data_IF_378478941531
#
_entry.id   IF_378478941531
#
_cell.length_a   1.000
_cell.length_b   1.000
_cell.length_c   1.000
_cell.angle_alpha   90.00
_cell.angle_beta   90.00
_cell.angle_gamma   90.00
#
_symmetry.space_group_name_H-M   'P 1'
#
loop_
_entity.id
_entity.type
_entity.pdbx_description
1 polymer ?
#
# COMPACT_ATOMS: atom_id res chain seq x y z
N UNK A 1 -55.46 -34.14 -12.68
CA UNK A 1 -54.61 -35.09 -11.67
C UNK A 1 -53.33 -35.17 -12.52
N UNK A 2 -52.43 -34.64 -11.32
CA UNK A 2 -50.99 -34.87 -11.68
C UNK A 2 -50.31 -33.53 -10.61
N UNK A 3 -49.98 -34.37 -9.13
CA UNK A 3 -49.28 -33.65 -8.45
C UNK A 3 -47.80 -33.85 -9.07
N UNK A 4 -46.91 -33.34 -9.36
CA UNK A 4 -45.45 -33.51 -9.51
C UNK A 4 -44.69 -33.22 -8.03
N UNK A 5 -44.54 -34.69 -7.85
CA UNK A 5 -43.50 -34.97 -5.74
C UNK A 5 -42.09 -34.53 -6.67
N UNK A 6 -42.00 -33.53 -6.20
CA UNK A 6 -40.69 -33.40 -5.70
C UNK A 6 -39.85 -33.89 -4.88
N UNK A 7 -38.89 -35.30 -4.73
CA UNK A 7 -38.10 -36.01 -4.15
C UNK A 7 -37.29 -34.87 -3.97
N UNK A 8 -36.92 -33.96 -2.98
CA UNK A 8 -35.82 -33.71 -2.49
C UNK A 8 -35.37 -34.40 -1.81
N UNK A 9 -34.32 -35.28 -2.35
CA UNK A 9 -33.59 -35.67 -1.70
C UNK A 9 -32.56 -35.11 -0.34
N UNK A 10 -33.23 -34.70 0.98
CA UNK A 10 -32.87 -34.47 2.40
C UNK A 10 -31.58 -35.32 2.06
N UNK A 11 -30.13 -34.79 1.88
CA UNK A 11 -29.22 -35.10 2.82
C UNK A 11 -29.07 -34.86 3.96
N UNK A 12 -29.55 -35.80 4.95
CA UNK A 12 -29.45 -35.20 6.19
C UNK A 12 -27.93 -35.52 6.54
N UNK A 13 -27.53 -34.29 6.93
CA UNK A 13 -26.49 -33.98 7.49
C UNK A 13 -26.37 -34.25 8.91
N UNK A 14 -26.46 -35.44 9.66
CA UNK A 14 -26.77 -35.63 11.04
C UNK A 14 -25.07 -35.15 11.27
N UNK A 15 -24.77 -34.08 12.19
CA UNK A 15 -23.23 -33.43 12.72
C UNK A 15 -23.11 -34.40 13.71
N UNK A 16 -22.27 -35.73 13.74
CA UNK A 16 -22.09 -36.92 14.65
C UNK A 16 -21.06 -35.96 15.63
N UNK A 17 -20.54 -34.96 15.40
CA UNK A 17 -20.02 -34.14 16.86
C UNK A 17 -20.74 -33.43 17.80
N UNK A 18 -21.85 -33.23 17.56
CA UNK A 18 -22.84 -33.00 18.33
C UNK A 18 -23.10 -34.28 19.46
N UNK A 19 -22.70 -33.99 20.44
CA UNK A 19 -23.13 -34.36 21.67
C UNK A 19 -24.15 -33.89 22.01
N UNK A 20 -25.75 -34.30 21.49
CA UNK A 20 -26.73 -33.63 22.17
C UNK A 20 -27.08 -34.51 23.70
N UNK A 21 -26.15 -34.19 24.46
CA UNK A 21 -25.44 -34.33 25.89
C UNK A 21 -26.99 -33.13 27.15
N UNK A 22 -27.55 -33.54 27.27
CA UNK A 22 -28.50 -32.59 27.90
C UNK A 22 -27.66 -32.33 29.59
N UNK A 23 -26.39 -32.20 29.15
CA UNK A 23 -25.52 -31.08 29.97
C UNK A 23 -26.41 -29.99 30.28
N UNK A 24 -27.05 -30.28 31.26
CA UNK A 24 -27.66 -28.65 32.07
C UNK A 24 -27.21 -27.20 32.16
N UNK A 25 -26.34 -27.09 31.13
CA UNK A 25 -25.61 -26.04 31.08
C UNK A 25 -25.99 -24.98 29.30
N UNK A 26 -26.13 -24.17 29.95
CA UNK A 26 -27.21 -23.11 29.20
C UNK A 26 -26.03 -22.94 27.95
N UNK A 27 -26.16 -23.72 26.74
CA UNK A 27 -24.71 -23.24 25.68
C UNK A 27 -25.49 -21.39 25.27
N UNK A 28 -24.31 -21.12 25.63
CA UNK A 28 -24.14 -19.20 25.58
C UNK A 28 -23.97 -19.28 23.83
N UNK A 29 -24.52 -18.51 23.43
CA UNK A 29 -24.72 -17.85 22.04
C UNK A 29 -23.10 -17.09 21.39
N UNK A 30 -23.02 -17.74 20.96
CA UNK A 30 -21.68 -17.59 20.24
C UNK A 30 -21.53 -16.40 19.15
N UNK A 31 -20.87 -15.21 19.50
CA UNK A 31 -20.79 -14.05 17.95
C UNK A 31 -20.80 -14.55 16.67
N UNK A 32 -21.37 -14.01 15.99
CA UNK A 32 -21.46 -14.39 14.21
C UNK A 32 -20.26 -13.82 13.66
N UNK A 33 -19.55 -13.24 14.70
CA UNK A 33 -17.92 -12.60 14.19
C UNK A 33 -16.91 -13.50 14.11
N UNK A 34 -17.29 -14.90 14.89
CA UNK A 34 -16.08 -15.62 15.23
C UNK A 34 -16.55 -16.93 14.13
N UNK A 35 -17.22 -17.27 13.24
CA UNK A 35 -17.09 -18.12 12.26
C UNK A 35 -17.19 -17.47 10.55
N UNK A 36 -16.77 -15.92 10.95
CA UNK A 36 -16.54 -15.58 9.66
C UNK A 36 -14.69 -15.80 9.79
N UNK A 37 -14.21 -16.87 8.42
CA UNK A 37 -12.48 -16.85 8.40
C UNK A 37 -11.80 -15.20 7.74
N UNK A 38 -10.33 -15.94 8.26
CA UNK A 38 -10.09 -14.20 8.24
C UNK A 38 -9.31 -14.23 6.76
N UNK A 39 -9.39 -15.27 6.12
CA UNK A 39 -8.72 -15.31 4.65
C UNK A 39 -9.94 -16.21 3.66
N UNK A 40 -9.91 -16.06 2.23
CA UNK A 40 -10.13 -16.38 1.53
C UNK A 40 -9.34 -17.66 1.04
N UNK A 41 -7.87 -17.90 1.24
CA UNK A 41 -7.09 -18.93 0.72
C UNK A 41 -7.27 -20.29 1.43
N UNK A 42 -7.12 -21.61 0.73
CA UNK A 42 -7.32 -22.58 1.65
C UNK A 42 -6.28 -22.78 2.51
N UNK A 43 -6.75 -23.81 3.48
CA UNK A 43 -5.74 -24.56 4.62
C UNK A 43 -4.62 -25.24 3.86
N UNK A 44 -4.57 -25.80 2.75
CA UNK A 44 -3.73 -26.47 2.06
C UNK A 44 -3.16 -26.39 0.43
N UNK A 45 -2.14 -25.86 0.42
CA UNK A 45 -1.60 -25.13 -1.11
C UNK A 45 -1.48 -26.64 -1.97
N UNK A 46 -1.71 -26.56 -3.14
CA UNK A 46 -1.58 -27.74 -3.80
C UNK A 46 0.15 -27.37 -4.57
N UNK A 47 0.64 -28.77 -4.34
CA UNK A 47 1.93 -28.37 -4.77
C UNK A 47 2.25 -28.80 -5.89
N UNK A 48 3.45 -28.41 -6.94
CA UNK A 48 3.51 -28.44 -8.26
C UNK A 48 3.97 -29.79 -8.78
N UNK A 49 3.35 -30.87 -10.09
CA UNK A 49 3.33 -31.90 -10.59
C UNK A 49 4.38 -32.02 -10.68
N UNK A 50 5.75 -31.40 -10.84
CA UNK A 50 7.32 -31.33 -10.98
C UNK A 50 7.78 -31.71 -9.93
N UNK A 51 7.06 -31.62 -8.36
CA UNK A 51 8.08 -32.15 -7.07
C UNK A 51 7.26 -33.65 -6.93
N UNK A 52 6.60 -34.40 -8.07
CA UNK A 52 6.15 -36.04 -7.77
C UNK A 52 7.44 -36.53 -7.62
N UNK A 53 6.99 -37.82 -7.37
CA UNK A 53 8.75 -38.88 -6.91
C UNK A 53 8.77 -39.31 -8.59
N UNK A 54 7.90 -39.15 -9.10
CA UNK A 54 8.31 -39.54 -10.80
C UNK A 54 7.49 -38.56 -11.45
N UNK A 55 7.97 -37.39 -12.11
CA UNK A 55 6.65 -36.24 -12.62
C UNK A 55 7.62 -36.40 -14.07
N UNK A 56 6.20 -35.89 -15.11
CA UNK A 56 6.62 -36.34 -16.16
C UNK A 56 7.71 -34.93 -16.89
N UNK A 57 8.86 -35.01 -17.62
CA UNK A 57 9.92 -34.27 -18.18
C UNK A 57 9.62 -33.10 -18.15
N UNK A 58 8.41 -32.76 -18.56
CA UNK A 58 7.72 -31.14 -18.74
C UNK A 58 7.43 -30.37 -17.71
N UNK A 59 7.10 -31.33 -16.70
CA UNK A 59 6.20 -30.81 -15.38
C UNK A 59 7.17 -30.40 -14.53
N UNK A 60 8.57 -31.47 -14.67
CA UNK A 60 9.96 -31.26 -13.89
C UNK A 60 10.79 -30.19 -14.23
N UNK A 61 10.75 -29.80 -15.49
CA UNK A 61 11.52 -28.76 -16.23
C UNK A 61 10.90 -27.50 -16.29
N UNK A 62 9.47 -27.35 -15.59
CA UNK A 62 8.55 -26.38 -15.92
C UNK A 62 9.00 -25.95 -14.01
N UNK A 63 9.11 -26.90 -13.43
CA UNK A 63 9.42 -26.12 -11.95
C UNK A 63 10.74 -26.07 -12.04
N UNK A 64 11.96 -26.83 -12.37
CA UNK A 64 13.08 -26.22 -12.88
C UNK A 64 13.06 -24.49 -13.12
N UNK A 65 12.40 -24.26 -14.33
CA UNK A 65 12.43 -23.19 -14.66
C UNK A 65 11.89 -22.12 -14.13
N UNK A 66 11.17 -22.49 -13.20
CA UNK A 66 10.29 -21.14 -12.16
C UNK A 66 11.53 -20.96 -11.02
N UNK A 67 12.29 -21.72 -10.48
CA UNK A 67 12.77 -22.16 -9.26
C UNK A 67 13.94 -20.81 -10.15
N UNK A 68 14.60 -21.26 -11.76
CA UNK A 68 16.09 -21.21 -11.48
C UNK A 68 15.29 -19.63 -12.24
N UNK A 69 14.19 -19.04 -12.68
CA UNK A 69 13.66 -17.32 -12.36
C UNK A 69 13.85 -16.99 -10.98
N UNK A 70 13.46 -17.62 -10.37
CA UNK A 70 13.21 -17.16 -8.80
C UNK A 70 14.69 -16.65 -8.35
N UNK A 71 15.82 -17.70 -8.19
CA UNK A 71 17.37 -17.94 -7.75
C UNK A 71 17.77 -16.62 -8.89
N UNK A 72 17.04 -16.62 -10.15
CA UNK A 72 18.09 -15.42 -11.23
C UNK A 72 17.49 -13.93 -10.41
N UNK A 73 16.41 -14.07 -9.50
CA UNK A 73 16.07 -12.50 -9.50
C UNK A 73 16.84 -12.28 -7.97
N UNK A 74 17.03 -13.27 -7.15
CA UNK A 74 17.70 -13.02 -5.95
C UNK A 74 19.42 -12.76 -6.61
N UNK A 75 19.92 -13.53 -7.64
CA UNK A 75 21.26 -13.29 -7.99
C UNK A 75 21.32 -11.65 -8.30
N UNK A 76 20.57 -11.29 -8.94
CA UNK A 76 20.19 -9.73 -9.76
C UNK A 76 20.58 -8.56 -8.64
N UNK A 77 19.24 -9.18 -7.36
CA UNK A 77 18.78 -7.93 -6.34
C UNK A 77 20.21 -8.13 -5.80
N UNK A 78 21.06 -9.26 -4.73
CA UNK A 78 22.20 -9.33 -4.84
C UNK A 78 23.37 -8.62 -5.06
N UNK A 79 23.36 -8.63 -6.57
CA UNK A 79 24.58 -8.13 -7.29
C UNK A 79 24.01 -6.14 -7.00
N UNK A 80 22.77 -6.22 -7.03
CA UNK A 80 22.69 -4.41 -7.45
C UNK A 80 22.86 -4.36 -5.70
N UNK A 81 22.70 -4.85 -4.39
CA UNK A 81 22.96 -4.59 -3.26
C UNK A 81 24.22 -4.31 -2.93
N UNK A 82 25.30 -5.54 -3.78
CA UNK A 82 27.07 -5.40 -3.82
C UNK A 82 27.44 -4.24 -4.42
N UNK A 83 26.44 -3.58 -5.83
CA UNK A 83 27.57 -1.98 -6.39
C UNK A 83 26.84 -1.34 -5.42
N UNK A 84 25.34 -0.95 -5.15
CA UNK A 84 24.74 0.01 -4.28
C UNK A 84 25.88 -0.16 -2.74
N UNK A 85 26.33 -0.75 -2.01
CA UNK A 85 26.69 -0.65 -0.88
C UNK A 85 28.00 -0.76 -0.56
N UNK A 86 28.62 -1.79 -1.48
CA UNK A 86 29.86 -2.16 -1.46
C UNK A 86 31.07 -1.72 -2.29
N UNK A 87 30.37 -1.35 -3.70
CA UNK A 87 31.13 -1.03 -4.53
C UNK A 87 31.33 0.76 -4.81
N UNK A 88 30.09 1.37 -4.35
CA UNK A 88 30.00 2.71 -4.36
C UNK A 88 30.75 3.27 -3.00
N UNK A 89 31.10 2.75 -2.08
CA UNK A 89 31.37 3.20 -0.75
C UNK A 89 33.23 2.65 -1.00
N UNK A 90 34.05 3.24 -1.89
CA UNK A 90 35.60 3.14 -1.59
C UNK A 90 35.82 3.05 -0.18
N UNK A 91 36.23 2.16 0.41
CA UNK A 91 36.93 2.48 1.75
C UNK A 91 38.17 2.79 1.73
N UNK A 92 38.20 4.43 2.14
CA UNK A 92 39.46 5.50 2.51
C UNK A 92 39.98 5.43 3.33
N UNK A 93 41.42 4.95 3.56
CA UNK A 93 42.43 5.09 4.72
C UNK A 93 42.00 6.57 5.87
N UNK A 94 41.96 6.28 7.13
CA UNK A 94 41.92 7.20 7.92
C UNK A 94 43.32 8.82 6.98
N UNK A 95 44.69 8.42 6.64
CA UNK A 95 45.44 9.22 6.69
C UNK A 95 44.98 9.96 4.91
N UNK A 96 44.32 9.25 3.93
CA UNK A 96 43.82 9.49 2.86
C UNK A 96 42.22 10.78 3.33
N UNK A 97 41.73 10.51 4.10
CA UNK A 97 40.51 10.95 4.89
C UNK A 97 40.87 12.23 5.17
N UNK A 98 41.62 12.75 6.28
CA UNK A 98 42.41 13.67 6.61
C UNK A 98 43.18 14.48 6.14
N UNK A 99 43.61 14.47 4.69
CA UNK A 99 44.29 14.92 3.71
C UNK A 99 42.78 15.76 2.70
N UNK A 100 41.86 14.80 2.50
CA UNK A 100 40.35 15.38 1.85
C UNK A 100 39.75 16.46 2.49
N UNK A 101 40.17 16.00 4.04
CA UNK A 101 39.41 16.58 5.10
C UNK A 101 40.15 18.37 5.06
N UNK A 102 41.24 18.66 5.25
CA UNK A 102 42.34 19.53 5.21
C UNK A 102 41.79 20.78 3.55
N UNK A 103 41.75 19.48 2.65
CA UNK A 103 41.21 20.15 1.51
C UNK A 103 40.03 21.08 1.49
N UNK A 104 38.87 20.39 1.46
CA UNK A 104 37.54 20.77 1.97
C UNK A 104 37.40 21.84 3.00
N UNK A 105 37.99 21.64 3.93
CA UNK A 105 38.19 22.80 5.15
C UNK A 105 38.98 23.94 5.01
N UNK A 106 39.55 24.13 3.44
CA UNK A 106 40.60 25.07 3.22
C UNK A 106 39.99 26.07 1.95
N UNK A 107 38.86 24.81 1.53
CA UNK A 107 37.98 25.13 0.63
C UNK A 107 36.97 26.65 1.17
N UNK A 108 36.79 28.00 0.63
CA UNK A 108 36.10 29.05 1.10
C UNK A 108 36.80 30.56 1.98
N UNK A 109 38.30 30.21 2.19
CA UNK A 109 38.83 31.53 2.30
C UNK A 109 39.34 32.25 1.03
N UNK A 110 38.96 33.44 1.31
CA UNK A 110 38.94 34.23 -0.10
C UNK A 110 40.40 34.62 -0.28
N UNK A 111 41.09 33.99 -1.09
CA UNK A 111 42.32 34.93 -1.33
C UNK A 111 42.32 36.26 -2.09
N UNK A 112 42.11 37.52 -0.96
CA UNK A 112 41.88 39.01 -1.29
C UNK A 112 42.02 39.28 -2.79
N UNK A 113 41.57 39.18 -3.72
CA UNK A 113 41.49 40.55 -4.41
C UNK A 113 39.92 41.16 -4.86
N UNK A 114 40.17 42.95 -4.01
CA UNK A 114 39.33 43.35 -4.03
C UNK A 114 38.13 43.77 -5.31
N UNK A 115 37.27 43.81 -5.04
CA UNK A 115 36.51 45.10 -5.51
C UNK A 115 34.99 45.31 -5.51
N UNK A 116 34.74 46.09 -5.27
CA UNK A 116 33.65 47.19 -4.89
C UNK A 116 32.06 46.65 -5.13
N UNK A 117 31.56 47.24 -4.00
CA UNK A 117 29.93 47.85 -3.97
C UNK A 117 29.21 48.26 -5.00
N UNK A 118 27.95 48.14 -4.93
CA UNK A 118 27.32 48.04 -6.11
C UNK A 118 25.69 48.85 -4.79
N UNK A 119 25.61 50.43 -5.48
CA UNK A 119 24.65 51.25 -4.60
C UNK A 119 23.09 51.13 -4.39
N UNK A 120 22.39 51.31 -3.19
CA UNK A 120 20.87 51.69 -3.83
C UNK A 120 20.86 53.08 -4.71
N UNK A 121 19.31 52.88 -5.05
CA UNK A 121 18.47 53.43 -5.99
C UNK A 121 17.25 53.15 -5.80
N UNK A 122 16.82 54.62 -5.39
CA UNK A 122 15.16 54.55 -4.72
C UNK A 122 14.76 55.82 -6.24
N UNK A 123 12.98 55.32 -6.64
CA UNK A 123 12.30 56.48 -6.28
C UNK A 123 11.11 55.91 -7.39
N UNK A 124 9.83 56.45 -6.58
CA UNK A 124 8.12 57.01 -6.89
C UNK A 124 7.96 56.56 -8.17
N UNK A 125 6.57 55.84 -8.23
CA UNK A 125 5.51 56.34 -8.80
C UNK A 125 4.32 56.76 -7.57
N UNK A 126 3.84 57.80 -7.29
CA UNK A 126 2.88 58.08 -7.08
C UNK A 126 1.68 57.99 -7.63
N UNK A 127 0.84 56.86 -6.79
CA UNK A 127 -0.33 56.69 -7.21
C UNK A 127 -1.52 56.78 -5.95
N UNK A 128 -1.73 57.99 -6.01
CA UNK A 128 -2.70 58.60 -4.73
C UNK A 128 -4.21 58.10 -5.12
N UNK A 129 -4.58 56.87 -3.66
CA UNK A 129 -5.66 56.34 -3.55
C UNK A 129 -7.00 57.41 -3.42
N UNK A 130 -7.10 58.38 -2.86
CA UNK A 130 -7.95 59.11 -2.70
C UNK A 130 -8.97 60.15 -3.49
N UNK A 131 -9.24 59.58 -4.34
CA UNK A 131 -10.33 60.27 -5.09
C UNK A 131 -11.91 59.39 -4.49
N UNK A 132 -12.52 59.89 -3.62
CA UNK A 132 -13.77 59.56 -3.05
C UNK A 132 -14.63 60.28 -3.90
N UNK A 133 -15.22 60.30 -5.07
CA UNK A 133 -16.29 61.51 -5.47
C UNK A 133 -17.49 61.67 -5.21
N UNK A 134 -17.38 62.56 -3.94
CA UNK A 134 -18.72 63.40 -2.73
C UNK A 134 -19.98 63.36 -3.83
N UNK A 135 -20.67 62.20 -4.16
CA UNK A 135 -21.91 62.68 -4.99
C UNK A 135 -22.39 63.55 -4.27
N UNK A 136 -23.23 64.76 -4.68
CA UNK A 136 -24.28 65.77 -3.80
C UNK A 136 -25.28 65.10 -3.56
N UNK A 137 -25.83 65.79 -2.04
CA UNK A 137 -27.01 65.48 -1.73
C UNK A 137 -28.02 64.97 -2.55
N UNK A 138 -29.03 63.95 -2.53
CA UNK A 138 -29.58 63.40 -3.28
C UNK A 138 -31.05 64.12 -2.57
N UNK A 139 -31.88 65.51 -3.60
CA UNK A 139 -32.67 65.91 -3.15
C UNK A 139 -34.16 65.05 -3.85
N UNK A 140 -34.72 64.81 -2.78
CA UNK A 140 -36.05 63.78 -2.85
C UNK A 140 -37.11 64.46 -3.71
N UNK A 141 -37.02 64.60 -5.19
CA UNK A 141 -38.15 65.46 -5.33
C UNK A 141 -39.13 64.36 -6.37
N UNK A 142 -40.34 64.83 -6.18
CA UNK A 142 -41.49 63.65 -6.74
C UNK A 142 -41.40 64.00 -8.10
N UNK A 143 -41.22 62.40 -8.85
CA UNK A 143 -41.22 62.25 -10.53
C UNK A 143 -42.08 63.17 -11.09
N UNK A 144 -42.20 63.58 -12.09
CA UNK A 144 -43.00 64.53 -13.29
C UNK A 144 -44.31 63.20 -13.91
N UNK A 145 -45.32 63.11 -14.18
CA UNK A 145 -45.96 61.98 -14.89
C UNK A 145 -44.85 61.80 -16.23
N UNK A 146 -44.63 62.64 -17.24
CA UNK A 146 -43.59 62.41 -18.52
C UNK A 146 -42.32 61.58 -17.94
N UNK A 147 -41.35 61.91 -16.72
CA UNK A 147 -41.21 61.40 -16.00
C UNK A 147 -40.88 59.59 -15.42
N UNK A 148 -42.13 59.68 -15.48
CA UNK A 148 -42.85 58.09 -14.69
C UNK A 148 -43.41 57.53 -16.44
N UNK A 149 -43.66 57.77 -17.53
CA UNK A 149 -44.08 56.93 -18.48
C UNK A 149 -42.36 56.94 -19.35
N UNK A 150 -41.59 57.72 -19.06
CA UNK A 150 -40.38 57.43 -19.88
C UNK A 150 -39.60 56.67 -18.82
N UNK A 151 -39.53 56.47 -17.53
CA UNK A 151 -39.07 55.50 -16.88
C UNK A 151 -39.85 53.88 -17.34
N UNK A 152 -41.20 54.06 -16.95
CA UNK A 152 -41.87 52.79 -17.45
C UNK A 152 -41.69 52.24 -18.90
N UNK A 153 -41.00 52.71 -20.12
CA UNK A 153 -41.13 52.25 -21.10
C UNK A 153 -39.29 52.10 -20.95
N UNK A 154 -38.31 52.73 -20.35
CA UNK A 154 -36.79 52.17 -20.09
C UNK A 154 -36.68 50.91 -19.56
N UNK A 155 -37.99 50.74 -18.73
CA UNK A 155 -37.85 49.32 -17.89
C UNK A 155 -38.28 48.28 -18.53
N UNK A 156 -39.40 48.71 -19.59
CA UNK A 156 -40.05 47.76 -20.62
C UNK A 156 -38.96 47.42 -21.45
N UNK A 157 -37.95 48.29 -22.02
CA UNK A 157 -36.32 47.93 -23.18
C UNK A 157 -35.68 47.00 -21.96
N UNK A 158 -35.39 47.36 -20.93
CA UNK A 158 -34.40 47.05 -20.38
C UNK A 158 -34.96 45.47 -20.13
N UNK A 159 -35.99 44.53 -19.81
CA UNK A 159 -36.73 43.72 -19.70
C UNK A 159 -36.63 43.22 -21.03
N UNK A 160 -37.32 43.48 -21.97
CA UNK A 160 -36.84 42.80 -23.44
C UNK A 160 -35.26 42.79 -24.47
N UNK A 161 -34.36 43.66 -23.76
CA UNK A 161 -33.04 43.43 -24.17
C UNK A 161 -32.58 42.15 -23.30
N UNK A 162 -33.02 42.24 -22.54
CA UNK A 162 -32.78 40.96 -20.71
C UNK A 162 -33.14 39.90 -21.24
N UNK A 163 -34.43 39.46 -21.78
CA UNK A 163 -34.87 38.80 -22.66
C UNK A 163 -34.16 37.81 -23.66
N UNK A 164 -33.98 39.17 -24.27
CA UNK A 164 -33.20 38.52 -25.79
C UNK A 164 -31.81 37.96 -25.64
N UNK A 165 -30.83 38.61 -24.41
CA UNK A 165 -29.67 38.35 -23.97
C UNK A 165 -29.91 36.96 -22.96
N UNK A 166 -31.34 36.50 -22.60
CA UNK A 166 -31.43 35.37 -22.15
C UNK A 166 -31.08 34.04 -23.45
N UNK A 167 -32.19 34.86 -24.05
CA UNK A 167 -32.78 33.76 -25.65
C UNK A 167 -31.15 33.36 -26.52
N UNK A 168 -30.25 34.05 -26.28
CA UNK A 168 -29.10 34.12 -27.04
C UNK A 168 -28.45 33.25 -25.99
N UNK A 169 -28.39 33.23 -24.97
CA UNK A 169 -27.59 32.66 -23.85
C UNK A 169 -27.73 30.86 -24.37
N UNK A 170 -29.60 30.75 -24.15
CA UNK A 170 -29.96 29.43 -24.19
C UNK A 170 -29.73 28.74 -25.55
N UNK A 171 -29.46 29.28 -26.81
CA UNK A 171 -28.59 28.59 -27.73
C UNK A 171 -27.43 28.37 -27.77
N UNK A 172 -26.30 29.24 -26.98
CA UNK A 172 -25.17 28.81 -26.82
C UNK A 172 -24.88 27.57 -26.08
N UNK A 173 -26.00 27.16 -25.02
CA UNK A 173 -26.08 26.61 -23.99
C UNK A 173 -26.39 25.14 -25.08
N UNK A 174 -27.36 25.23 -25.91
CA UNK A 174 -27.59 24.11 -26.61
C UNK A 174 -26.31 23.83 -27.37
N UNK A 175 -25.38 24.50 -27.96
CA UNK A 175 -24.08 23.89 -28.60
C UNK A 175 -23.25 23.31 -27.55
N UNK A 176 -23.23 24.17 -26.13
CA UNK A 176 -22.29 23.07 -24.99
C UNK A 176 -22.64 22.11 -24.64
N UNK A 177 -23.73 22.08 -24.71
CA UNK A 177 -24.56 20.59 -24.60
C UNK A 177 -23.50 19.16 -25.33
N UNK A 178 -23.52 19.64 -26.50
CA UNK A 178 -23.03 18.47 -27.22
C UNK A 178 -21.48 18.55 -26.96
N UNK A 179 -20.62 19.34 -26.17
CA UNK A 179 -19.65 19.05 -26.21
C UNK A 179 -19.33 18.40 -24.46
N UNK A 180 -20.49 19.13 -23.49
CA UNK A 180 -20.46 18.14 -21.98
C UNK A 180 -20.92 16.97 -22.10
N UNK A 181 -21.54 16.15 -23.01
CA UNK A 181 -22.29 15.06 -23.09
C UNK A 181 -20.60 14.56 -24.43
N UNK A 182 -19.78 14.94 -24.88
CA UNK A 182 -18.39 14.18 -24.97
C UNK A 182 -17.70 14.20 -23.88
N UNK A 183 -17.76 15.04 -23.10
CA UNK A 183 -16.92 15.18 -21.44
C UNK A 183 -17.73 13.88 -20.91
N UNK A 184 -18.62 14.01 -20.78
CA UNK A 184 -19.22 13.12 -19.81
C UNK A 184 -18.63 11.89 -20.07
N UNK A 185 -19.25 11.55 -21.59
CA UNK A 185 -18.68 9.99 -22.04
C UNK A 185 -17.18 9.71 -21.81
N UNK A 186 -16.46 10.69 -21.98
CA UNK A 186 -14.79 9.93 -21.46
C UNK A 186 -14.86 9.97 -19.91
N UNK A 187 -15.47 10.65 -19.37
CA UNK A 187 -14.91 10.89 -17.80
C UNK A 187 -15.78 9.00 -17.28
N UNK A 188 -16.88 9.11 -17.80
CA UNK A 188 -17.15 7.38 -17.30
C UNK A 188 -16.34 6.18 -18.39
N UNK A 189 -16.15 6.53 -19.18
CA UNK A 189 -15.54 5.60 -20.04
C UNK A 189 -13.92 5.62 -19.00
N UNK A 190 -13.19 6.41 -18.31
CA UNK A 190 -12.21 6.52 -17.66
C UNK A 190 -12.47 5.85 -15.91
N UNK A 191 -13.62 6.32 -15.57
CA UNK A 191 -14.44 6.08 -14.45
C UNK A 191 -14.38 4.48 -14.66
N UNK A 192 -15.21 3.79 -15.47
CA UNK A 192 -15.30 2.21 -15.76
C UNK A 192 -14.12 1.56 -15.76
N UNK A 193 -12.80 1.85 -16.43
CA UNK A 193 -11.31 1.56 -16.85
C UNK A 193 -10.93 1.45 -15.01
N UNK A 194 -10.84 2.94 -14.38
CA UNK A 194 -10.47 2.78 -12.80
C UNK A 194 -11.20 1.74 -12.05
N UNK A 195 -12.61 1.77 -12.12
CA UNK A 195 -13.25 0.88 -11.57
C UNK A 195 -12.68 -0.77 -11.58
N UNK A 196 -12.81 -1.17 -12.75
CA UNK A 196 -12.49 -2.02 -13.40
C UNK A 196 -11.00 -3.06 -12.90
N UNK A 197 -10.13 -1.96 -12.59
CA UNK A 197 -8.67 -1.75 -12.29
C UNK A 197 -8.87 -2.03 -10.52
N UNK A 198 -9.66 -1.01 -9.81
CA UNK A 198 -10.11 -1.32 -8.58
C UNK A 198 -10.62 -2.89 -8.03
N UNK A 199 -11.56 -3.39 -9.01
CA UNK A 199 -12.28 -4.34 -8.53
C UNK A 199 -10.87 -5.80 -8.32
N UNK A 200 -10.36 -5.46 -9.56
CA UNK A 200 -8.95 -6.66 -9.77
C UNK A 200 -7.84 -6.32 -8.99
N UNK A 201 -7.90 -5.94 -8.26
CA UNK A 201 -6.93 -5.52 -7.44
C UNK A 201 -7.28 -5.52 -5.76
N UNK A 202 -8.68 -5.31 -5.64
CA UNK A 202 -9.86 -5.69 -4.44
C UNK A 202 -9.64 -7.59 -4.69
N UNK A 203 -9.90 -7.85 -5.97
CA UNK A 203 -9.78 -9.45 -5.94
C UNK A 203 -8.10 -10.22 -5.05
N UNK A 204 -7.56 -9.61 -6.07
CA UNK A 204 -5.94 -9.76 -5.72
C UNK A 204 -5.37 -9.75 -4.23
N UNK A 205 -5.73 -8.63 -3.56
CA UNK A 205 -5.77 -8.24 -1.72
C UNK A 205 -6.32 -9.25 -1.33
N UNK A 206 -7.96 -9.57 -1.64
CA UNK A 206 -8.69 -10.54 -0.52
C UNK A 206 -7.73 -11.95 -0.91
N UNK A 207 -7.05 -12.37 -1.79
CA UNK A 207 -6.34 -13.89 -1.44
C UNK A 207 -5.07 -13.24 -0.85
N UNK A 208 -4.69 -12.02 -1.19
CA UNK A 208 -3.00 -12.00 -0.65
C UNK A 208 -3.08 -12.03 1.32
N UNK A 209 -1.88 -12.55 1.64
CA UNK A 209 -1.91 -12.03 3.28
C UNK A 209 -1.37 -11.24 3.50
N UNK A 210 -1.90 -10.45 4.75
CA UNK A 210 -2.28 -9.00 5.01
C UNK A 210 -1.09 -8.98 6.43
N UNK A 211 -0.80 -7.91 6.20
CA UNK A 211 0.49 -7.89 7.16
C UNK A 211 -0.09 -7.11 8.44
N UNK A 212 -0.09 -8.29 9.86
CA UNK A 212 -0.67 -8.29 11.12
C UNK A 212 0.46 -7.95 12.22
N UNK A 213 1.72 -7.89 11.56
CA UNK A 213 2.62 -7.52 12.25
C UNK A 213 3.58 -6.71 11.60
N UNK A 214 4.59 -5.92 12.41
CA UNK A 214 6.38 -5.14 11.78
C UNK A 214 6.64 -6.15 10.43
N UNK A 215 6.69 -7.52 10.64
CA UNK A 215 7.80 -8.39 9.97
C UNK A 215 6.33 -8.90 8.69
N UNK A 216 6.61 -8.54 7.77
CA UNK A 216 6.31 -8.83 5.93
C UNK A 216 5.92 -10.72 5.92
N UNK A 217 5.07 -10.94 5.61
CA UNK A 217 4.61 -12.58 5.42
C UNK A 217 6.14 -12.67 3.77
N UNK A 218 6.76 -13.56 3.95
CA UNK A 218 7.68 -14.05 3.31
C UNK A 218 7.20 -15.51 2.93
N UNK A 219 6.91 -15.85 1.77
CA UNK A 219 6.92 -17.36 1.24
C UNK A 219 7.67 -18.49 1.46
N UNK A 220 7.66 -19.83 1.53
CA UNK A 220 8.34 -20.40 1.50
C UNK A 220 8.98 -20.66 0.31
N UNK A 221 10.55 -21.27 0.17
CA UNK A 221 10.96 -21.71 -0.79
C UNK A 221 10.39 -23.15 -1.26
N UNK A 222 10.07 -23.03 -2.82
CA UNK A 222 9.64 -24.28 -3.30
C UNK A 222 10.61 -25.67 -3.08
N UNK A 223 10.22 -26.63 -2.40
CA UNK A 223 10.77 -28.12 -2.57
C UNK A 223 10.74 -28.35 -4.07
N UNK A 224 12.06 -28.93 -4.20
CA UNK A 224 12.01 -29.65 -6.03
C UNK A 224 13.68 -30.71 -5.47
N UNK A 225 13.59 -31.42 -6.39
CA UNK A 225 14.63 -32.40 -6.68
C UNK A 225 15.26 -31.87 -7.89
N UNK A 226 16.62 -32.61 -8.31
CA UNK A 226 17.43 -31.76 -9.60
C UNK A 226 17.17 -33.79 -9.69
N UNK A 227 17.33 -33.47 -11.78
CA UNK A 227 17.60 -34.35 -12.51
C UNK A 227 17.74 -36.19 -11.98
N UNK A 228 19.25 -35.50 -11.33
CA UNK A 228 20.01 -36.56 -10.67
C UNK A 228 19.66 -37.04 -9.18
N UNK A 229 19.09 -36.53 -8.79
CA UNK A 229 18.63 -36.90 -7.36
C UNK A 229 17.20 -37.57 -7.86
N UNK A 230 16.40 -37.65 -8.58
CA UNK A 230 15.05 -38.15 -8.92
C UNK A 230 15.33 -39.89 -8.93
N UNK A 231 14.88 -40.61 -7.71
CA UNK A 231 15.05 -42.46 -7.96
C UNK A 231 13.80 -42.93 -8.98
N UNK A 232 12.84 -42.45 -9.57
CA UNK A 232 11.94 -43.12 -10.29
C UNK A 232 11.05 -43.92 -9.29
N UNK A 233 11.61 -44.25 -8.43
CA UNK A 233 10.99 -45.71 -7.24
C UNK A 233 10.33 -44.79 -5.91
N UNK A 234 9.16 -45.26 -5.40
CA UNK A 234 9.33 -44.83 -3.86
C UNK A 234 10.40 -45.57 -2.54
N UNK A 235 11.09 -46.63 -3.05
CA UNK A 235 11.94 -47.02 -1.82
C UNK A 235 12.49 -46.10 -1.86
N UNK A 236 13.36 -45.65 -2.75
CA UNK A 236 14.77 -45.35 -3.12
C UNK A 236 14.42 -43.69 -2.84
N UNK A 237 13.00 -43.04 -2.81
CA UNK A 237 12.76 -42.00 -3.09
C UNK A 237 13.21 -41.10 -1.14
N UNK A 238 13.97 -40.22 -1.42
CA UNK A 238 14.52 -38.98 -0.02
C UNK A 238 12.98 -38.69 0.42
N UNK A 239 12.89 -38.28 1.46
CA UNK A 239 11.91 -37.50 1.92
C UNK A 239 11.75 -36.11 1.74
N UNK A 240 11.50 -34.85 0.91
CA UNK A 240 11.84 -33.97 0.97
C UNK A 240 11.23 -32.49 1.48
N UNK A 241 11.58 -31.66 2.29
CA UNK A 241 10.48 -30.57 2.79
C UNK A 241 10.47 -30.73 4.57
N UNK A 242 9.93 -29.94 4.78
CA UNK A 242 9.37 -29.81 6.32
C UNK A 242 8.25 -29.51 6.55
N UNK A 243 7.05 -30.59 6.62
CA UNK A 243 5.62 -30.06 7.19
C UNK A 243 5.52 -29.45 8.33
N UNK A 244 5.83 -29.26 9.16
CA UNK A 244 5.64 -28.10 9.89
C UNK A 244 5.99 -26.52 9.83
N UNK A 245 7.50 -26.53 8.79
CA UNK A 245 7.20 -24.98 8.25
C UNK A 245 6.22 -25.13 7.25
N UNK A 246 5.91 -26.02 6.11
CA UNK A 246 4.76 -25.46 5.42
C UNK A 246 3.31 -25.84 6.17
N UNK A 247 2.83 -26.09 7.29
CA UNK A 247 1.47 -25.39 8.04
C UNK A 247 2.06 -24.29 8.93
N UNK A 248 3.49 -24.21 9.01
CA UNK A 248 3.50 -22.46 9.53
C UNK A 248 3.26 -21.23 9.08
N UNK A 249 3.86 -21.83 7.66
CA UNK A 249 3.69 -20.63 6.41
C UNK A 249 2.11 -20.35 6.06
N UNK A 250 1.32 -21.50 6.24
CA UNK A 250 0.28 -21.86 5.62
C UNK A 250 -0.75 -20.81 6.53
N UNK A 251 -0.43 -21.34 7.76
CA UNK A 251 -1.10 -20.55 8.71
C UNK A 251 -0.85 -19.23 8.58
N UNK A 252 0.44 -18.96 8.32
CA UNK A 252 0.59 -17.03 8.16
C UNK A 252 -0.27 -16.20 7.53
N UNK A 253 -0.09 -17.29 6.08
CA UNK A 253 -1.11 -16.85 4.49
C UNK A 253 -2.33 -16.34 4.83
N UNK A 254 -3.26 -17.46 6.14
CA UNK A 254 -4.38 -17.45 5.90
C UNK A 254 -4.72 -16.29 7.34
N UNK A 255 -3.93 -15.59 7.69
CA UNK A 255 -3.95 -14.67 8.72
C UNK A 255 -4.37 -15.08 9.64
N UNK A 256 -3.83 -16.70 10.33
CA UNK A 256 -4.55 -16.77 11.62
C UNK A 256 -3.22 -16.61 12.56
N UNK A 257 -1.61 -16.61 12.33
CA UNK A 257 -1.15 -16.30 13.50
C UNK A 257 -0.03 -15.00 12.13
N UNK A 258 0.21 -14.50 13.23
CA UNK A 258 1.31 -13.28 12.33
C UNK A 258 2.69 -13.47 12.00
N UNK A 259 3.44 -13.42 11.10
CA UNK A 259 4.66 -13.60 10.81
C UNK A 259 5.52 -12.52 11.90
N UNK A 260 6.51 -13.46 12.31
CA UNK A 260 7.75 -13.27 13.95
C UNK A 260 9.00 -13.72 13.22
N UNK A 261 10.29 -13.07 13.59
CA UNK A 261 11.69 -13.70 13.85
C UNK A 261 11.41 -13.96 15.29
N UNK A 262 12.53 -15.25 15.52
CA UNK A 262 13.46 -15.78 16.78
C UNK A 262 14.07 -14.55 17.12
N UNK A 263 13.34 -14.39 18.44
CA UNK A 263 14.29 -13.48 19.57
C UNK A 263 14.92 -14.20 20.26
N UNK A 264 16.29 -14.11 20.21
CA UNK A 264 17.33 -15.05 20.80
C UNK A 264 18.02 -14.17 22.13
N UNK A 265 18.04 -12.89 21.98
CA UNK A 265 18.69 -12.02 23.42
C UNK A 265 17.12 -10.93 23.45
N UNK A 266 16.76 -11.25 25.12
CA UNK A 266 15.61 -9.93 25.70
C UNK A 266 16.79 -9.62 26.16
N UNK A 267 16.51 -7.99 25.92
CA UNK A 267 17.53 -6.96 26.60
C UNK A 267 17.38 -7.09 28.12
N UNK A 268 17.80 -7.53 28.49
CA UNK A 268 18.28 -7.79 30.35
C UNK A 268 19.16 -6.72 31.12
N UNK A 269 18.68 -5.99 31.66
CA UNK A 269 19.76 -5.07 31.86
C UNK A 269 20.59 -5.63 32.87
N UNK A 270 21.68 -5.03 32.54
CA UNK A 270 23.13 -6.20 33.32
C UNK A 270 23.10 -5.34 34.81
N UNK A 271 22.43 -6.42 35.19
CA UNK A 271 22.24 -6.06 37.26
C UNK A 271 23.49 -6.69 37.41
N UNK A 272 24.47 -5.68 38.00
CA UNK A 272 25.67 -6.39 39.17
C UNK A 272 24.99 -6.93 40.51
N UNK A 273 25.90 -8.26 39.84
CA UNK A 273 25.56 -9.38 41.46
C UNK A 273 26.56 -9.01 42.56
N UNK A 274 26.14 -8.64 43.60
CA UNK A 274 27.11 -8.59 44.37
C UNK A 274 27.05 -9.84 45.51
N UNK A 275 28.00 -10.88 46.13
CA UNK A 275 28.28 -11.30 47.12
C UNK A 275 27.66 -10.71 48.44
N UNK A 276 26.71 -11.37 49.02
CA UNK A 276 26.17 -10.58 50.36
C UNK A 276 27.90 -10.45 51.49
N UNK A 277 28.49 -9.70 52.32
CA UNK A 277 28.82 -10.32 52.91
C UNK A 277 29.34 -11.37 53.71
N UNK A 278 27.90 -12.24 54.08
CA UNK A 278 27.87 -12.97 54.95
C UNK A 278 28.57 -14.42 54.31
N UNK A 279 28.23 -14.54 53.15
CA UNK A 279 28.79 -15.85 52.22
C UNK A 279 30.71 -15.87 51.99
N UNK A 280 30.55 -16.67 52.58
CA UNK A 280 32.17 -16.72 52.68
C UNK A 280 32.31 -17.91 51.33
N UNK A 281 33.22 -17.12 50.69
CA UNK A 281 33.55 -18.19 49.58
C UNK A 281 35.55 -18.58 49.58
N UNK A 282 35.70 -19.90 49.64
CA UNK A 282 36.86 -20.71 49.51
C UNK A 282 37.14 -20.31 47.70
N UNK A 283 38.11 -19.26 47.42
CA UNK A 283 38.45 -19.24 45.86
C UNK A 283 39.63 -20.04 45.56
N UNK A 284 39.40 -20.99 44.52
CA UNK A 284 40.41 -22.03 44.31
C UNK A 284 41.82 -21.07 43.88
N UNK A 285 42.94 -21.51 44.18
CA UNK A 285 44.06 -21.18 43.96
C UNK A 285 44.35 -20.36 42.64
N UNK A 286 45.08 -19.92 42.23
CA UNK A 286 44.84 -18.66 40.91
C UNK A 286 46.38 -19.27 40.46
N UNK A 287 45.75 -20.37 38.93
CA UNK A 287 47.06 -20.86 38.63
C UNK A 287 48.21 -19.87 38.42
N UNK A 288 49.46 -20.82 38.72
CA UNK A 288 51.00 -19.53 38.84
C UNK A 288 51.20 -19.53 37.14
#
# INVERSE_FOLDING_TARGET
>A
MNRKENCETRSFHYDIWKIDGNEGIKKRKIPATLHKKPSVVSPIEIPHPGTSYNPSYDDHQKLLHEVAEKEQKLMKEEAHLNRVTTKMFKKVSAETQDKVWMKESSEGLPLNTNDKEIKSEEENDDDDPNRISINPPVKNMKKTLVKRRKQREQKKLAFEMKNKKMEKKKIGDMYKLRFLEKNISKIEEKQKILRNKREKIKAIKSSEPKVLAKTKFEPAEPDFKIGNELSGNLRNADPTGNLLRDRYKSLQQRNIVAPSTRVLKRNKAKVKKYIKADHKITMPPKPR
#
